data_IF_297279988480
#
_entry.id   IF_297279988480
#
_cell.length_a   1.000
_cell.length_b   1.000
_cell.length_c   1.000
_cell.angle_alpha   90.00
_cell.angle_beta   90.00
_cell.angle_gamma   90.00
#
_symmetry.space_group_name_H-M   'P 1'
#
loop_
_entity.id
_entity.type
_entity.pdbx_description
1 polymer ?
#
# COMPACT_ATOMS: atom_id res chain seq x y z
N UNK A 1 -9.30 1.19 80.47
CA UNK A 1 -10.13 0.52 79.69
C UNK A 1 -10.17 1.22 78.41
N UNK A 2 -10.31 -0.02 77.15
CA UNK A 2 -10.91 0.13 76.38
C UNK A 2 -10.19 0.95 75.14
N UNK A 3 -8.96 0.64 74.13
CA UNK A 3 -9.44 0.22 72.78
C UNK A 3 -9.83 0.53 71.96
N UNK A 4 -9.26 1.60 70.55
CA UNK A 4 -9.70 1.32 69.54
C UNK A 4 -8.55 1.86 68.57
N UNK A 5 -7.83 1.24 67.60
CA UNK A 5 -7.93 0.36 66.73
C UNK A 5 -7.51 1.13 65.79
N UNK A 6 -6.34 0.59 64.81
CA UNK A 6 -6.10 1.14 63.50
C UNK A 6 -6.97 0.99 62.47
N UNK A 7 -7.07 1.84 61.57
CA UNK A 7 -6.94 1.95 60.42
C UNK A 7 -6.21 2.98 59.00
N UNK A 8 -5.01 2.11 59.31
CA UNK A 8 -3.82 2.71 57.78
C UNK A 8 -5.01 2.07 56.56
N UNK A 9 -5.27 2.94 55.67
CA UNK A 9 -5.53 2.51 54.50
C UNK A 9 -4.83 1.97 53.73
N UNK A 10 -4.53 0.33 53.62
CA UNK A 10 -3.39 0.14 52.65
C UNK A 10 -4.10 0.49 51.04
N UNK A 11 -4.02 1.38 50.15
CA UNK A 11 -3.64 1.03 48.76
C UNK A 11 -2.92 0.15 47.89
N UNK A 12 -3.53 -1.39 48.33
CA UNK A 12 -3.03 -2.32 47.10
C UNK A 12 -3.27 -1.43 45.98
N UNK A 13 -2.26 -0.54 45.62
CA UNK A 13 -2.28 0.09 43.92
C UNK A 13 -1.47 -1.59 43.17
N UNK A 14 -2.41 -2.28 42.89
CA UNK A 14 -1.86 -3.46 42.07
C UNK A 14 -2.12 -2.75 40.41
N UNK A 15 -1.09 -2.49 39.97
CA UNK A 15 -0.93 -1.52 38.61
C UNK A 15 -1.16 -2.52 37.57
N UNK A 16 -3.23 -2.71 37.16
CA UNK A 16 -3.57 -3.36 36.27
C UNK A 16 -3.08 -2.96 35.14
N UNK A 17 -2.17 -3.44 34.42
CA UNK A 17 -1.69 -3.14 32.97
C UNK A 17 -3.25 -3.01 32.18
N UNK A 18 -3.42 -2.09 31.26
CA UNK A 18 -4.34 -2.59 30.11
C UNK A 18 -3.52 -2.41 29.26
N UNK A 19 -4.57 -3.45 28.14
CA UNK A 19 -4.35 -3.90 26.44
C UNK A 19 -4.25 -2.53 25.86
N UNK A 20 -3.15 -2.92 24.74
CA UNK A 20 -2.53 -1.87 24.27
C UNK A 20 -3.62 -1.59 23.14
N UNK A 21 -4.71 -2.50 22.74
CA UNK A 21 -5.40 -2.36 21.42
C UNK A 21 -6.69 -1.92 22.04
N UNK A 22 -7.60 -2.67 23.01
CA UNK A 22 -8.77 -2.53 23.56
C UNK A 22 -8.79 -1.93 25.35
N UNK A 23 -8.22 -1.45 25.43
CA UNK A 23 -7.91 -1.22 27.13
C UNK A 23 -8.62 -1.78 28.19
N UNK A 24 -8.65 -3.19 27.55
CA UNK A 24 -9.41 -4.01 28.93
C UNK A 24 -7.78 -4.45 29.72
N UNK A 25 -8.33 -4.91 31.05
CA UNK A 25 -7.18 -5.17 32.23
C UNK A 25 -6.59 -6.57 31.41
N UNK A 26 -5.33 -6.69 31.16
CA UNK A 26 -4.77 -7.66 31.28
C UNK A 26 -4.55 -9.03 32.63
N UNK A 27 -4.72 -10.18 31.98
CA UNK A 27 -4.65 -10.71 33.07
C UNK A 27 -3.68 -12.14 32.50
N UNK A 28 -2.86 -12.40 33.36
CA UNK A 28 -1.76 -12.83 33.56
C UNK A 28 -0.09 -12.35 33.20
N UNK A 29 0.58 -12.84 32.92
CA UNK A 29 2.16 -12.59 32.65
C UNK A 29 2.40 -10.64 33.15
N UNK A 30 3.23 -10.40 33.64
CA UNK A 30 3.14 -9.27 33.44
C UNK A 30 4.17 -8.44 32.41
N UNK A 31 4.42 -8.83 31.55
CA UNK A 31 5.02 -8.56 30.51
C UNK A 31 3.84 -8.49 29.24
N UNK A 32 3.04 -9.01 29.55
CA UNK A 32 1.64 -9.05 28.40
C UNK A 32 1.37 -7.54 28.17
N UNK A 33 1.10 -7.22 26.52
CA UNK A 33 0.89 -6.33 26.51
C UNK A 33 -0.05 -6.18 25.34
N UNK A 34 -0.91 -7.33 25.51
CA UNK A 34 -2.19 -7.50 24.69
C UNK A 34 -3.46 -8.37 25.77
N UNK A 35 -4.46 -8.25 25.94
CA UNK A 35 -5.44 -9.01 26.37
C UNK A 35 -5.46 -11.05 25.86
N UNK A 36 -5.87 -10.59 24.31
CA UNK A 36 -5.90 -11.94 23.55
C UNK A 36 -4.92 -11.69 22.11
N UNK A 37 -4.67 -12.82 21.50
CA UNK A 37 -4.33 -13.07 20.54
C UNK A 37 -4.89 -11.86 19.54
N UNK A 38 -6.11 -12.03 19.45
CA UNK A 38 -6.92 -11.06 18.34
C UNK A 38 -6.87 -9.52 18.94
N UNK A 39 -6.50 -8.91 19.69
CA UNK A 39 -5.96 -7.78 20.10
C UNK A 39 -4.54 -7.23 19.50
N UNK A 40 -3.60 -8.17 20.14
CA UNK A 40 -2.43 -8.45 19.30
C UNK A 40 -2.28 -8.18 17.88
N UNK A 41 -3.15 -9.45 17.00
CA UNK A 41 -3.24 -8.98 15.31
C UNK A 41 -3.96 -7.62 15.24
N UNK A 42 -5.06 -7.05 15.72
CA UNK A 42 -5.41 -5.97 15.51
C UNK A 42 -4.82 -4.69 15.21
N UNK A 43 -4.34 -4.84 17.08
CA UNK A 43 -3.16 -3.89 17.09
C UNK A 43 -1.78 -3.62 15.57
N UNK A 44 -1.36 -4.87 15.47
CA UNK A 44 -0.66 -5.10 14.70
C UNK A 44 -0.58 -4.63 12.87
N UNK A 45 -2.19 -4.75 12.85
CA UNK A 45 -2.94 -4.16 11.39
C UNK A 45 -3.04 -3.41 10.85
N UNK A 46 -3.69 -2.48 12.53
CA UNK A 46 -3.50 -0.84 12.50
C UNK A 46 -2.52 -0.22 12.36
N UNK A 47 -1.21 -0.68 12.69
CA UNK A 47 0.04 0.02 12.91
C UNK A 47 0.69 -0.16 11.41
N UNK A 48 0.44 -0.90 10.36
CA UNK A 48 0.47 -1.47 9.58
C UNK A 48 -0.49 -1.12 7.99
N UNK A 49 -1.77 -0.58 8.93
CA UNK A 49 -2.85 -0.50 7.52
C UNK A 49 -2.63 0.61 6.24
N UNK A 50 -1.68 2.12 7.35
CA UNK A 50 -1.47 3.07 6.42
C UNK A 50 -0.59 2.91 5.18
N UNK A 51 0.60 2.27 5.58
CA UNK A 51 1.91 2.41 4.80
C UNK A 51 1.60 0.99 3.81
N UNK A 52 0.65 -0.26 4.03
CA UNK A 52 0.40 -1.01 3.16
C UNK A 52 -0.69 -0.54 2.36
N UNK A 53 -1.39 0.51 2.76
CA UNK A 53 -2.74 0.74 1.85
C UNK A 53 -2.27 2.16 0.98
N UNK A 54 -1.31 2.48 0.84
CA UNK A 54 -0.38 3.11 -0.02
C UNK A 54 0.44 2.62 -0.82
N UNK A 55 1.01 1.24 -0.53
CA UNK A 55 1.57 0.39 -1.20
C UNK A 55 0.60 -0.03 -2.40
N UNK A 56 -0.16 -0.48 -1.81
CA UNK A 56 -2.14 -1.02 -2.87
C UNK A 56 -2.03 -0.28 -3.39
N UNK A 57 -2.49 1.11 -3.32
CA UNK A 57 -2.74 1.59 -4.29
C UNK A 57 -1.74 2.39 -5.58
N UNK A 58 -0.76 2.18 -5.03
CA UNK A 58 -0.01 2.44 -6.35
C UNK A 58 0.00 1.03 -7.47
N UNK A 59 -0.36 0.02 -6.39
CA UNK A 59 0.02 -1.54 -6.91
C UNK A 59 -1.91 -1.73 -8.04
N UNK A 60 -2.38 -0.58 -7.67
CA UNK A 60 -3.78 -0.96 -7.91
C UNK A 60 -3.66 0.25 -9.71
N UNK A 61 -3.30 0.85 -9.16
CA UNK A 61 -2.89 1.91 -10.37
C UNK A 61 -1.88 1.62 -11.54
N UNK A 62 -0.91 0.67 -10.70
CA UNK A 62 -0.16 0.33 -11.92
C UNK A 62 -0.50 -1.22 -12.59
N UNK A 63 -1.39 -1.77 -12.30
CA UNK A 63 -2.47 -2.85 -12.73
C UNK A 63 -3.31 -2.11 -13.91
N UNK A 64 -3.84 -0.69 -13.31
CA UNK A 64 -5.06 -0.48 -13.84
C UNK A 64 -4.22 0.26 -15.25
N UNK A 65 -2.87 0.95 -15.10
CA UNK A 65 -2.21 1.36 -16.06
C UNK A 65 -2.01 0.31 -17.43
N UNK A 66 -1.43 -0.88 -16.75
CA UNK A 66 -1.06 -2.04 -17.50
C UNK A 66 -2.41 -2.53 -18.19
N UNK A 67 -3.57 -2.82 -17.95
CA UNK A 67 -4.82 -2.88 -18.58
C UNK A 67 -5.26 -2.25 -20.25
N UNK A 68 -5.20 -1.08 -19.12
CA UNK A 68 -5.46 0.48 -19.86
C UNK A 68 -4.75 0.33 -21.74
N UNK A 69 -2.94 -0.13 -20.96
CA UNK A 69 -2.37 -0.56 -22.36
C UNK A 69 -2.35 -1.68 -23.32
N UNK A 70 -2.74 -2.58 -22.90
CA UNK A 70 -2.88 -3.48 -23.03
C UNK A 70 -4.18 -3.78 -24.07
N UNK A 71 -5.45 -3.26 -23.65
CA UNK A 71 -6.64 -2.80 -24.23
C UNK A 71 -6.42 -2.01 -26.11
N UNK A 72 -5.53 -1.50 -25.42
CA UNK A 72 -5.86 -0.13 -26.79
C UNK A 72 -4.17 -1.01 -27.37
N UNK A 73 -3.63 -1.81 -26.95
CA UNK A 73 -2.61 -2.44 -27.76
C UNK A 73 -2.98 -3.86 -28.02
N UNK A 74 -3.93 -4.18 -29.19
CA UNK A 74 -4.29 -4.98 -29.63
C UNK A 74 -3.04 -6.18 -30.29
N UNK A 75 -2.35 -5.40 -31.56
CA UNK A 75 -1.15 -6.01 -32.42
C UNK A 75 0.14 -5.56 -31.98
N UNK A 76 0.32 -5.96 -31.15
CA UNK A 76 1.94 -5.40 -30.51
C UNK A 76 2.53 -4.03 -30.38
N UNK A 77 1.89 -3.05 -31.67
CA UNK A 77 1.73 -1.54 -31.26
C UNK A 77 0.87 -1.17 -31.64
N UNK A 78 0.67 0.13 -30.88
CA UNK A 78 -0.92 1.13 -31.37
C UNK A 78 -0.34 2.52 -30.96
N UNK A 79 -1.03 3.45 -31.97
CA UNK A 79 -0.98 5.00 -31.73
C UNK A 79 -2.52 5.66 -31.17
N UNK A 80 -2.25 6.14 -29.91
CA UNK A 80 -3.18 6.54 -29.40
C UNK A 80 -2.89 8.21 -29.01
N UNK A 81 -4.02 8.90 -28.26
CA UNK A 81 -3.84 10.11 -27.81
C UNK A 81 -3.25 10.15 -26.98
N UNK A 82 -2.91 11.62 -25.75
CA UNK A 82 -3.06 11.35 -24.35
C UNK A 82 -4.43 11.36 -23.86
N UNK A 83 -5.75 12.13 -24.49
CA UNK A 83 -7.23 12.52 -24.03
C UNK A 83 -7.92 11.13 -24.23
N UNK A 84 -7.30 10.00 -24.68
CA UNK A 84 -8.19 8.64 -25.04
C UNK A 84 -7.75 7.92 -23.21
N UNK A 85 -6.06 8.22 -23.14
CA UNK A 85 -5.15 7.15 -22.00
C UNK A 85 -6.06 7.86 -20.62
N UNK A 86 -6.13 9.69 -20.76
CA UNK A 86 -6.83 9.61 -19.41
C UNK A 86 -8.15 9.75 -19.14
N UNK A 87 -8.80 9.53 -20.48
CA UNK A 87 -10.23 9.06 -19.91
C UNK A 87 -10.69 8.02 -19.78
N UNK A 88 -9.71 6.80 -20.25
CA UNK A 88 -9.37 5.54 -19.12
C UNK A 88 -9.25 5.62 -17.63
N UNK A 89 -8.61 6.72 -17.00
CA UNK A 89 -8.02 6.90 -15.54
C UNK A 89 -6.43 6.47 -16.08
N UNK A 90 -5.81 6.83 -17.24
CA UNK A 90 -4.24 6.26 -17.28
C UNK A 90 -3.62 7.53 -16.12
N UNK A 91 -2.78 6.78 -15.55
CA UNK A 91 -1.91 8.06 -14.62
C UNK A 91 -0.38 7.44 -14.76
N UNK A 92 0.25 8.95 -15.60
CA UNK A 92 1.39 8.51 -16.06
C UNK A 92 2.44 8.95 -15.06
N UNK A 93 2.20 8.86 -13.81
CA UNK A 93 3.14 9.13 -12.49
C UNK A 93 3.59 7.88 -12.21
N UNK A 94 2.91 6.63 -12.56
CA UNK A 94 2.57 5.50 -12.04
C UNK A 94 3.41 4.65 -13.26
N UNK A 95 4.76 4.08 -13.09
CA UNK A 95 5.48 3.58 -14.12
C UNK A 95 6.35 2.35 -13.30
N UNK A 96 7.25 1.40 -13.82
CA UNK A 96 7.85 0.51 -13.42
C UNK A 96 9.34 0.75 -13.78
N UNK A 97 9.53 1.19 -15.13
CA UNK A 97 10.46 1.60 -15.37
C UNK A 97 10.84 2.76 -16.94
N UNK A 98 12.03 2.97 -16.65
CA UNK A 98 12.28 4.14 -17.94
C UNK A 98 13.45 3.05 -19.04
N UNK A 99 13.40 3.50 -20.41
CA UNK A 99 13.91 2.77 -21.23
C UNK A 99 14.46 3.48 -22.73
N UNK A 100 15.61 4.57 -22.76
CA UNK A 100 16.05 5.37 -23.40
C UNK A 100 16.37 4.24 -24.45
N UNK A 101 16.78 5.23 -26.09
CA UNK A 101 16.73 4.73 -26.97
C UNK A 101 17.86 5.24 -27.48
N UNK A 102 18.99 4.49 -28.28
CA UNK A 102 19.87 5.21 -28.81
C UNK A 102 19.86 6.48 -29.44
N UNK A 103 18.83 6.79 -29.70
CA UNK A 103 18.23 7.88 -30.87
C UNK A 103 17.80 8.74 -29.70
N UNK A 104 17.83 8.85 -28.36
CA UNK A 104 17.34 9.92 -27.24
C UNK A 104 15.54 9.47 -27.02
N UNK A 105 15.22 8.93 -27.58
CA UNK A 105 13.41 8.38 -27.23
C UNK A 105 13.32 8.15 -26.08
N UNK A 106 12.31 8.19 -25.27
CA UNK A 106 12.28 7.75 -23.70
C UNK A 106 10.90 6.83 -23.94
N UNK A 107 11.01 5.31 -23.49
CA UNK A 107 10.03 4.79 -23.62
C UNK A 107 9.80 4.38 -22.24
N UNK A 108 8.39 4.97 -21.29
CA UNK A 108 8.07 4.44 -20.18
C UNK A 108 7.26 3.28 -20.22
N UNK A 109 7.78 2.10 -19.01
CA UNK A 109 7.01 1.03 -19.22
C UNK A 109 6.34 0.90 -17.70
N UNK A 110 5.21 0.12 -18.00
CA UNK A 110 4.12 -0.29 -16.97
C UNK A 110 4.45 -1.88 -16.94
N UNK A 111 5.15 -2.31 -16.35
CA UNK A 111 5.60 -4.03 -16.44
C UNK A 111 5.87 -4.34 -17.99
N UNK A 112 5.36 -5.29 -18.55
CA UNK A 112 5.46 -5.88 -20.18
C UNK A 112 5.06 -4.58 -20.89
N UNK A 113 4.39 -3.26 -21.14
CA UNK A 113 3.79 -2.75 -21.89
C UNK A 113 4.54 -1.33 -21.33
N UNK A 114 5.10 -0.69 -22.50
CA UNK A 114 5.10 0.85 -22.52
C UNK A 114 4.77 1.50 -23.55
N UNK A 115 4.36 2.97 -23.00
CA UNK A 115 4.89 3.68 -24.14
C UNK A 115 5.74 4.57 -24.65
N UNK A 116 5.33 5.49 -25.22
CA UNK A 116 6.81 7.05 -26.25
C UNK A 116 5.84 8.07 -26.15
N UNK A 117 6.25 8.98 -25.76
CA UNK A 117 5.78 10.26 -26.53
C UNK A 117 5.43 10.57 -27.94
N UNK A 118 4.91 11.11 -28.16
CA UNK A 118 5.17 11.58 -30.16
C UNK A 118 4.74 13.13 -29.81
N UNK A 119 5.29 14.06 -30.93
CA UNK A 119 4.28 15.00 -31.25
C UNK A 119 2.88 15.31 -31.27
N UNK A 120 2.26 16.50 -31.24
CA UNK A 120 0.73 16.45 -30.91
C UNK A 120 -0.13 15.76 -30.18
N UNK A 121 0.59 15.37 -28.83
CA UNK A 121 -0.29 14.41 -27.65
C UNK A 121 -0.47 12.92 -28.34
N UNK A 122 0.32 12.51 -28.95
CA UNK A 122 0.37 11.45 -29.93
C UNK A 122 0.97 10.53 -28.52
N UNK A 123 0.71 9.26 -28.38
CA UNK A 123 1.11 8.20 -27.61
C UNK A 123 1.99 6.64 -28.23
N UNK A 124 2.82 6.31 -29.01
CA UNK A 124 2.90 4.86 -29.21
C UNK A 124 2.77 3.93 -28.02
N UNK A 125 2.22 3.07 -27.95
CA UNK A 125 1.95 1.96 -27.35
C UNK A 125 2.53 0.74 -27.41
N UNK A 126 3.91 0.49 -27.10
CA UNK A 126 4.06 -1.13 -27.66
C UNK A 126 4.17 -2.31 -26.60
N UNK A 127 4.29 -3.20 -26.84
CA UNK A 127 4.15 -4.95 -25.73
C UNK A 127 6.08 -4.96 -25.49
N UNK A 128 6.49 -5.57 -25.05
CA UNK A 128 7.89 -5.83 -24.23
C UNK A 128 7.69 -6.96 -24.48
N UNK A 129 7.92 -7.72 -25.72
CA UNK A 129 7.85 -9.44 -25.18
C UNK A 129 9.33 -10.45 -25.24
N UNK A 130 10.27 -9.70 -24.48
CA UNK A 130 11.90 -10.14 -23.75
C UNK A 130 11.37 -10.35 -22.55
N UNK A 131 10.34 -9.84 -22.13
CA UNK A 131 9.63 -10.60 -20.49
C UNK A 131 9.01 -12.11 -19.84
N UNK A 132 8.63 -12.44 -21.54
CA UNK A 132 7.83 -14.17 -21.54
C UNK A 132 8.98 -15.28 -21.81
N UNK A 133 9.70 -15.48 -20.26
CA UNK A 133 10.75 -16.31 -20.37
C UNK A 133 10.12 -17.92 -19.76
#
# INVERSE_FOLDING_TARGET
>A
MHTAGLHAVRQNGKDMKNCQECGEPIIGRMDKKFCSDLCRNSFNNRLNSNSHNFVRNINNQLKKNRRILEALCPDDKSKVTKSILLSKGFDFNHITHIRPTLKGSIYHFVYDYGYLELDHDFYLIVKDNRLEK
#
